data_IF_547243820326
#
_entry.id   IF_547243820326
#
_cell.length_a   1.000
_cell.length_b   1.000
_cell.length_c   1.000
_cell.angle_alpha   90.00
_cell.angle_beta   90.00
_cell.angle_gamma   90.00
#
_symmetry.space_group_name_H-M   'P 1'
#
loop_
_entity.id
_entity.type
_entity.pdbx_description
1 polymer ?
#
# COMPACT_ATOMS: atom_id res chain seq x y z
N UNK A 1 -12.67 26.57 6.75
CA UNK A 1 -12.40 27.99 5.75
C UNK A 1 -12.61 28.20 4.43
N UNK A 2 -13.93 28.12 4.16
CA UNK A 2 -14.33 28.47 2.95
C UNK A 2 -15.41 29.28 3.06
N UNK A 3 -16.41 29.68 4.00
CA UNK A 3 -17.13 30.30 4.63
C UNK A 3 -16.45 31.52 4.52
N UNK A 4 -14.74 31.99 4.96
CA UNK A 4 -13.84 33.15 5.02
C UNK A 4 -14.00 33.78 3.70
N UNK A 5 -13.88 32.93 2.80
CA UNK A 5 -14.09 33.89 1.55
C UNK A 5 -15.27 33.80 0.08
N UNK A 6 -16.46 33.10 0.67
CA UNK A 6 -18.08 33.12 0.26
C UNK A 6 -18.28 34.43 0.59
N UNK A 7 -17.71 35.62 1.71
CA UNK A 7 -18.48 36.73 2.12
C UNK A 7 -17.49 37.93 1.10
N UNK A 8 -16.97 37.78 0.45
CA UNK A 8 -16.46 38.63 -0.45
C UNK A 8 -16.93 38.90 -2.22
N UNK A 9 -18.10 38.18 -2.15
CA UNK A 9 -19.24 37.39 -2.98
C UNK A 9 -20.35 38.79 -3.01
N UNK A 10 -20.23 38.80 -1.66
CA UNK A 10 -21.17 39.96 -1.62
C UNK A 10 -20.69 41.61 -1.65
N UNK A 11 -19.63 41.72 -1.95
CA UNK A 11 -19.10 42.90 -2.29
C UNK A 11 -19.33 43.91 -3.61
N UNK A 12 -19.60 45.16 -2.90
CA UNK A 12 -20.28 46.27 -3.92
C UNK A 12 -18.88 46.56 -5.58
N UNK A 13 -18.03 45.91 -4.85
CA UNK A 13 -16.90 45.84 -5.72
C UNK A 13 -16.61 44.69 -6.62
N UNK A 14 -16.73 44.82 -8.14
CA UNK A 14 -16.20 43.95 -9.01
C UNK A 14 -15.43 42.88 -8.95
N UNK A 15 -13.90 43.97 -8.46
CA UNK A 15 -12.37 42.89 -8.24
C UNK A 15 -12.58 42.05 -7.15
N UNK A 16 -13.42 42.64 -5.96
CA UNK A 16 -13.54 41.94 -4.72
C UNK A 16 -14.21 40.59 -5.10
N UNK A 17 -15.24 40.78 -5.91
CA UNK A 17 -16.24 39.77 -6.38
C UNK A 17 -15.39 38.51 -7.05
N UNK A 18 -14.77 38.76 -7.97
CA UNK A 18 -13.88 38.22 -9.03
C UNK A 18 -12.82 37.72 -8.16
N UNK A 19 -12.00 38.35 -7.12
CA UNK A 19 -11.21 37.36 -6.38
C UNK A 19 -11.83 36.33 -5.46
N UNK A 20 -13.13 36.83 -4.14
CA UNK A 20 -13.78 36.11 -3.86
C UNK A 20 -14.03 34.19 -4.48
N UNK A 21 -14.64 34.74 -5.88
CA UNK A 21 -15.32 33.57 -6.54
C UNK A 21 -13.83 32.42 -6.76
N UNK A 22 -12.81 33.21 -7.26
CA UNK A 22 -11.61 32.53 -7.77
C UNK A 22 -10.77 31.82 -6.81
N UNK A 23 -10.70 32.69 -5.57
CA UNK A 23 -10.47 32.05 -4.64
C UNK A 23 -11.19 30.90 -3.44
N UNK A 24 -12.57 31.07 -3.54
CA UNK A 24 -13.42 30.53 -2.89
C UNK A 24 -13.43 28.47 -3.88
N UNK A 25 -13.78 28.93 -5.09
CA UNK A 25 -12.92 27.81 -5.85
C UNK A 25 -11.82 27.16 -5.52
N UNK A 26 -10.97 27.52 -5.77
CA UNK A 26 -9.50 27.01 -5.39
C UNK A 26 -9.37 26.67 -3.96
N UNK A 27 -10.17 27.02 -2.99
CA UNK A 27 -10.00 26.20 -2.07
C UNK A 27 -10.55 24.77 -2.09
N UNK A 28 -11.68 24.89 -3.04
CA UNK A 28 -12.88 23.68 -3.00
C UNK A 28 -11.94 22.73 -3.59
N UNK A 29 -11.20 23.31 -4.47
CA UNK A 29 -10.29 22.16 -5.56
C UNK A 29 -8.97 21.62 -4.15
N UNK A 30 -8.62 22.75 -3.62
CA UNK A 30 -7.41 22.00 -3.10
C UNK A 30 -8.05 21.28 -1.88
N UNK A 31 -8.99 21.25 -1.47
CA UNK A 31 -10.12 20.07 -0.64
C UNK A 31 -9.94 18.88 -1.00
N UNK A 32 -10.27 18.93 -2.47
CA UNK A 32 -10.42 17.58 -3.26
C UNK A 32 -9.26 16.80 -3.72
N UNK A 33 -7.74 17.64 -3.63
CA UNK A 33 -6.69 17.52 -4.28
C UNK A 33 -5.71 16.79 -2.80
N UNK A 34 -6.18 17.21 -1.64
CA UNK A 34 -6.23 16.67 -0.10
C UNK A 34 -6.52 15.39 0.01
N UNK A 35 -7.85 15.02 -0.64
CA UNK A 35 -8.34 14.26 -0.34
C UNK A 35 -7.69 12.72 -1.43
N UNK A 36 -7.72 13.21 -2.58
CA UNK A 36 -7.35 12.52 -3.27
C UNK A 36 -6.33 12.58 -4.39
N UNK A 37 -5.65 13.45 -4.07
CA UNK A 37 -4.11 13.62 -4.71
C UNK A 37 -3.16 13.05 -4.08
N UNK A 38 -3.37 13.31 -2.51
CA UNK A 38 -2.44 12.66 -2.36
C UNK A 38 -2.17 11.66 -1.24
N UNK A 39 -3.66 10.38 -1.47
CA UNK A 39 -3.67 8.96 -1.59
C UNK A 39 -3.04 8.44 -2.89
N UNK A 40 -3.52 8.96 -3.40
CA UNK A 40 -2.74 8.56 -5.46
C UNK A 40 -1.64 8.71 -5.48
N UNK A 41 -0.83 9.61 -5.06
CA UNK A 41 0.54 9.99 -4.84
C UNK A 41 1.55 9.17 -4.14
N UNK A 42 0.77 9.31 -2.91
CA UNK A 42 1.63 7.43 -2.36
C UNK A 42 0.97 6.61 -2.80
N UNK A 43 -0.01 6.07 -3.25
CA UNK A 43 0.42 4.82 -3.53
C UNK A 43 1.13 4.62 -5.06
N UNK A 44 1.26 5.85 -5.56
CA UNK A 44 1.88 5.78 -7.11
C UNK A 44 3.13 5.85 -6.59
N UNK A 45 3.70 6.68 -5.42
CA UNK A 45 4.99 6.15 -5.52
C UNK A 45 5.31 5.41 -4.18
N UNK A 46 4.32 5.06 -4.03
CA UNK A 46 4.81 3.20 -2.81
C UNK A 46 4.93 2.52 -4.01
N UNK A 47 6.09 2.37 -4.23
CA UNK A 47 6.84 1.14 -5.26
C UNK A 47 7.45 0.39 -3.54
N UNK A 48 6.73 -0.70 -3.50
CA UNK A 48 7.33 -1.55 -2.86
C UNK A 48 9.25 -1.47 -3.19
N UNK A 49 9.80 -1.13 -2.38
CA UNK A 49 11.26 -1.30 -2.08
C UNK A 49 11.21 -2.89 -1.77
N UNK A 50 11.27 -4.03 -2.58
CA UNK A 50 11.39 -4.97 -2.71
C UNK A 50 12.89 -4.96 -2.56
N UNK A 51 12.71 -5.48 -0.63
CA UNK A 51 14.08 -6.00 -0.59
C UNK A 51 14.48 -6.86 -1.21
N UNK A 52 15.55 -7.10 -1.62
CA UNK A 52 16.49 -8.25 -1.67
C UNK A 52 17.17 -8.32 -0.31
N UNK A 53 15.82 -9.11 0.75
CA UNK A 53 16.62 -9.66 1.73
C UNK A 53 15.41 -11.06 1.25
N UNK A 54 16.68 -11.59 1.05
CA UNK A 54 17.01 -13.21 1.27
C UNK A 54 15.66 -13.74 2.63
N UNK A 55 14.70 -13.98 2.11
CA UNK A 55 13.79 -14.50 3.55
C UNK A 55 12.74 -15.56 2.64
N UNK A 56 13.35 -16.65 2.78
CA UNK A 56 12.62 -17.96 2.96
C UNK A 56 11.40 -17.21 3.21
N UNK A 57 10.25 -18.11 1.89
CA UNK A 57 8.75 -18.09 2.02
C UNK A 57 7.92 -17.23 1.26
N UNK A 58 7.90 -16.90 0.36
CA UNK A 58 7.25 -17.00 -1.12
C UNK A 58 5.50 -17.16 -0.90
N UNK A 59 5.02 -16.27 -0.03
CA UNK A 59 3.13 -16.93 -0.97
C UNK A 59 2.69 -17.62 -0.36
N UNK A 60 1.77 -17.75 0.49
CA UNK A 60 0.76 -18.35 1.07
C UNK A 60 -0.79 -17.83 -0.34
N UNK A 61 -0.02 -18.78 -1.39
CA UNK A 61 -1.76 -18.68 -2.54
C UNK A 61 -2.74 -19.43 -2.06
N UNK A 62 -3.63 -18.95 -1.61
CA UNK A 62 -5.09 -19.68 -1.00
C UNK A 62 -5.84 -20.26 -2.66
N UNK A 63 -5.22 -20.07 -3.75
CA UNK A 63 -5.69 -20.29 -4.57
C UNK A 63 -4.70 -20.89 -5.91
N UNK A 64 -4.09 -21.28 -5.62
CA UNK A 64 -2.82 -21.92 -6.22
C UNK A 64 -2.42 -23.27 -6.21
N UNK A 65 -2.38 -23.95 -5.08
CA UNK A 65 -1.83 -25.25 -4.49
C UNK A 65 -3.21 -26.10 -4.73
N UNK A 66 -3.42 -27.01 -5.70
CA UNK A 66 -3.91 -28.32 -6.20
C UNK A 66 -3.21 -29.10 -4.84
N UNK A 67 -4.06 -30.06 -4.43
CA UNK A 67 -3.75 -31.02 -3.64
C UNK A 67 -3.00 -32.19 -4.22
N UNK A 68 -2.37 -31.54 -4.93
CA UNK A 68 -1.81 -33.01 -6.19
C UNK A 68 -0.19 -32.90 -6.04
N UNK A 69 0.70 -32.57 -5.43
CA UNK A 69 2.14 -31.90 -5.41
C UNK A 69 2.79 -32.24 -3.73
N UNK A 70 1.89 -33.27 -3.00
CA UNK A 70 2.14 -33.72 -2.06
C UNK A 70 3.13 -35.31 -2.15
N UNK A 71 4.26 -34.99 -2.84
CA UNK A 71 4.89 -35.75 -2.78
C UNK A 71 4.95 -36.57 -1.44
N UNK A 72 5.21 -38.25 -1.60
CA UNK A 72 5.25 -38.98 -0.24
C UNK A 72 6.78 -39.10 0.36
N UNK A 73 6.91 -38.93 1.28
CA UNK A 73 8.29 -38.73 1.74
C UNK A 73 8.94 -39.91 1.62
N UNK A 74 10.10 -40.25 0.46
CA UNK A 74 10.86 -41.80 0.89
C UNK A 74 11.59 -42.30 1.97
N UNK A 75 10.85 -42.69 2.73
CA UNK A 75 11.54 -43.38 4.28
C UNK A 75 13.12 -44.19 3.54
N UNK A 76 12.98 -45.18 2.10
CA UNK A 76 14.51 -45.37 1.96
C UNK A 76 15.49 -44.77 1.66
N UNK A 77 15.62 -43.99 1.46
CA UNK A 77 16.67 -42.86 1.46
C UNK A 77 17.11 -42.31 2.83
N UNK A 78 16.43 -42.76 4.13
CA UNK A 78 16.94 -42.18 5.37
C UNK A 78 18.16 -43.52 5.79
N UNK A 79 19.09 -42.87 5.93
CA UNK A 79 20.23 -43.69 6.29
C UNK A 79 20.04 -43.70 7.91
N UNK A 80 19.76 -45.05 8.65
CA UNK A 80 19.99 -44.53 9.98
C UNK A 80 21.34 -45.16 10.60
N UNK A 81 22.52 -43.70 11.28
CA UNK A 81 23.88 -44.09 12.03
C UNK A 81 23.67 -44.82 13.26
N UNK A 82 23.69 -46.24 12.74
CA UNK A 82 23.25 -46.48 14.34
C UNK A 82 25.11 -46.65 15.11
N UNK A 83 25.11 -45.44 16.31
CA UNK A 83 26.15 -45.42 16.91
C UNK A 83 26.08 -46.38 18.52
N UNK A 84 25.96 -47.48 17.87
CA UNK A 84 25.91 -48.74 19.08
C UNK A 84 27.46 -48.82 20.17
N UNK A 85 27.70 -48.20 20.77
CA UNK A 85 28.64 -48.35 21.68
C UNK A 85 29.94 -49.06 21.42
N UNK A 86 31.03 -48.63 21.86
CA UNK A 86 32.30 -48.67 21.95
C UNK A 86 32.24 -48.22 23.69
N UNK A 87 31.99 -49.22 24.34
CA UNK A 87 32.10 -49.41 25.61
C UNK A 87 32.36 -50.64 26.04
N UNK A 88 33.74 -51.31 26.12
CA UNK A 88 34.70 -51.77 26.54
C UNK A 88 35.67 -51.42 27.32
#
# INVERSE_FOLDING_TARGET
MFAGFIIFVFSDFGGTVALGLLTSTTLIISMFTNLILLPTLIMTFDKPKKKEDHQLIDEVDTTGYGESEDEEIDLSKIKIHDRSGNAE
#
